data_IF_043677325426
#
_entry.id   IF_043677325426
#
_cell.length_a   1.000
_cell.length_b   1.000
_cell.length_c   1.000
_cell.angle_alpha   90.00
_cell.angle_beta   90.00
_cell.angle_gamma   90.00
#
_symmetry.space_group_name_H-M   'P 1'
#
loop_
_entity.id
_entity.type
_entity.pdbx_description
1 polymer ?
#
# COMPACT_ATOMS: atom_id res chain seq x y z
N UNK A 1 3.09 -11.83 -15.24
CA UNK A 1 1.61 -12.12 -14.96
C UNK A 1 0.51 -11.37 -15.19
N UNK A 2 -0.65 -11.53 -15.89
CA UNK A 2 -1.69 -10.69 -16.04
C UNK A 2 -3.00 -11.07 -15.88
N UNK A 3 -3.92 -10.48 -15.09
CA UNK A 3 -5.58 -11.09 -15.28
C UNK A 3 -6.44 -10.42 -15.97
N UNK A 4 -7.31 -10.71 -17.21
CA UNK A 4 -8.10 -10.63 -17.62
C UNK A 4 -9.54 -10.10 -16.76
N UNK A 5 -9.93 -9.14 -16.86
CA UNK A 5 -11.24 -8.66 -16.61
C UNK A 5 -12.49 -8.82 -17.31
N UNK A 6 -13.73 -10.11 -16.59
CA UNK A 6 -14.61 -10.77 -17.14
C UNK A 6 -15.41 -9.31 -18.16
N UNK A 7 -15.92 -9.69 -19.23
CA UNK A 7 -16.65 -8.53 -20.00
C UNK A 7 -18.28 -8.72 -19.84
N UNK A 8 -18.59 -9.00 -19.09
CA UNK A 8 -19.87 -9.05 -18.35
C UNK A 8 -19.81 -7.79 -17.33
N UNK A 9 -18.63 -7.48 -16.98
CA UNK A 9 -17.91 -6.48 -15.85
C UNK A 9 -17.94 -5.05 -16.91
N UNK A 10 -17.63 -5.13 -18.10
CA UNK A 10 -16.95 -3.81 -18.59
C UNK A 10 -17.94 -2.63 -18.49
N UNK A 11 -19.52 -3.03 -18.40
CA UNK A 11 -20.50 -1.98 -18.22
C UNK A 11 -20.45 -1.38 -17.24
N UNK A 12 -19.58 -1.49 -16.02
CA UNK A 12 -19.82 -1.36 -14.31
C UNK A 12 -18.76 -0.15 -14.49
N UNK A 13 -17.56 -0.17 -15.46
CA UNK A 13 -16.39 0.55 -15.64
C UNK A 13 -16.01 1.10 -17.13
N UNK A 14 -17.07 1.65 -17.44
CA UNK A 14 -17.55 2.27 -18.89
C UNK A 14 -16.50 3.89 -18.34
N UNK A 15 -16.04 4.68 -19.55
CA UNK A 15 -15.15 5.64 -19.76
C UNK A 15 -13.42 4.92 -18.97
N UNK A 16 -13.24 3.77 -18.51
CA UNK A 16 -11.64 3.77 -18.79
C UNK A 16 -10.79 3.55 -19.83
N UNK A 17 -9.79 3.96 -19.77
CA UNK A 17 -8.87 3.81 -21.17
C UNK A 17 -7.47 2.95 -20.80
N UNK A 18 -7.01 3.16 -21.84
CA UNK A 18 -5.44 1.80 -21.38
C UNK A 18 -4.59 2.89 -20.77
N UNK A 19 -3.87 2.29 -18.62
CA UNK A 19 -3.75 3.51 -18.64
C UNK A 19 -3.22 3.32 -17.23
N UNK A 20 -2.56 3.96 -16.56
CA UNK A 20 -2.15 3.46 -14.89
C UNK A 20 -3.91 3.50 -14.62
N UNK A 21 -4.24 2.29 -13.43
CA UNK A 21 -4.67 2.05 -12.42
C UNK A 21 -5.03 2.06 -10.96
N UNK A 22 -5.61 2.04 -10.00
CA UNK A 22 -5.12 1.56 -8.37
C UNK A 22 -5.90 0.96 -7.66
N UNK A 23 -5.27 -0.66 -7.42
CA UNK A 23 -5.83 -1.32 -6.93
C UNK A 23 -5.49 -1.39 -5.42
N UNK A 24 -6.93 -0.28 -4.65
CA UNK A 24 -6.89 -0.74 -3.23
C UNK A 24 -7.04 -1.89 -2.90
N UNK A 25 -6.36 -2.53 -1.47
CA UNK A 25 -6.65 -3.53 -1.07
C UNK A 25 -6.72 -3.76 0.53
N UNK A 26 -6.94 -4.98 0.96
CA UNK A 26 -7.74 -4.94 2.29
C UNK A 26 -7.09 -4.34 3.39
N UNK A 27 -5.42 -3.67 3.34
CA UNK A 27 -5.02 -3.31 3.94
C UNK A 27 -5.16 -1.41 4.00
N UNK A 28 -5.68 -1.13 3.05
CA UNK A 28 -6.40 0.06 2.70
C UNK A 28 -5.06 1.34 1.66
N UNK A 29 -4.15 -0.10 0.91
CA UNK A 29 -2.90 0.47 0.60
C UNK A 29 -3.18 0.69 -0.68
N UNK A 30 -2.42 1.10 -1.56
CA UNK A 30 -2.24 1.65 -3.39
C UNK A 30 -1.53 0.33 -3.98
N UNK A 31 -1.63 -0.46 -4.43
CA UNK A 31 -0.92 -0.48 -5.62
C UNK A 31 -1.25 -0.48 -7.03
N UNK A 32 -0.38 0.54 -7.34
CA UNK A 32 -0.47 0.67 -8.86
C UNK A 32 0.00 -0.45 -9.93
N UNK A 33 -1.22 -0.54 -11.01
CA UNK A 33 -1.00 -1.63 -11.96
C UNK A 33 -1.72 -0.99 -13.19
N UNK A 34 -1.18 -1.82 -14.73
CA UNK A 34 -1.81 -1.18 -15.81
C UNK A 34 -2.97 -1.67 -16.23
N UNK A 35 -3.69 -0.99 -16.36
CA UNK A 35 -4.80 -1.27 -17.30
C UNK A 35 -4.74 -1.26 -19.01
N UNK A 36 -5.05 -2.56 -19.70
CA UNK A 36 -4.58 -2.62 -21.07
C UNK A 36 -6.05 -3.27 -21.90
N UNK A 37 -5.80 -2.50 -22.56
CA UNK A 37 -6.92 -3.11 -23.91
C UNK A 37 -6.46 -3.32 -24.68
N UNK A 38 -6.52 -4.58 -24.86
CA UNK A 38 -6.07 -5.23 -26.97
C UNK A 38 -6.95 -6.75 -27.31
N UNK A 39 -7.41 -6.60 -28.25
CA UNK A 39 -7.93 -7.31 -29.15
C UNK A 39 -9.39 -7.15 -28.29
N UNK A 40 -9.87 -6.34 -27.87
CA UNK A 40 -11.76 -5.92 -27.39
C UNK A 40 -11.55 -6.14 -25.79
N UNK A 41 -10.43 -6.82 -25.32
CA UNK A 41 -10.02 -7.30 -23.90
C UNK A 41 -9.33 -6.54 -22.65
N UNK A 42 -10.06 -6.58 -21.69
CA UNK A 42 -9.38 -5.75 -20.35
C UNK A 42 -8.44 -6.19 -19.79
N UNK A 43 -7.14 -6.29 -19.08
CA UNK A 43 -6.52 -6.78 -18.68
C UNK A 43 -5.73 -5.86 -17.51
N UNK A 44 -5.29 -6.26 -16.08
CA UNK A 44 -4.47 -5.90 -15.60
C UNK A 44 -2.97 -6.21 -15.95
N UNK A 45 -2.29 -5.80 -15.79
CA UNK A 45 -1.05 -6.30 -16.33
C UNK A 45 0.55 -5.18 -15.01
N UNK A 46 1.55 -5.34 -15.18
CA UNK A 46 2.41 -4.44 -14.51
C UNK A 46 2.36 -3.99 -13.48
N UNK A 47 2.34 -4.90 -12.43
CA UNK A 47 1.57 -4.40 -10.57
C UNK A 47 0.75 -5.58 -10.45
N UNK A 48 0.51 -6.08 -11.53
CA UNK A 48 -0.58 -7.24 -10.97
C UNK A 48 -0.15 -8.28 -10.53
N UNK A 49 1.65 -8.63 -10.29
CA UNK A 49 1.98 -9.84 -10.12
C UNK A 49 2.93 -9.44 -8.54
N UNK A 50 2.68 -8.03 -8.33
CA UNK A 50 3.51 -7.51 -7.29
C UNK A 50 1.73 -7.58 -6.16
N UNK A 51 1.14 -7.42 -6.71
CA UNK A 51 -0.31 -7.50 -5.76
C UNK A 51 -0.31 -8.74 -5.10
N UNK A 52 -0.51 -9.57 -6.48
CA UNK A 52 -0.66 -11.36 -5.59
C UNK A 52 0.64 -12.06 -5.01
N UNK A 53 1.63 -11.93 -5.42
CA UNK A 53 3.35 -11.59 -4.40
C UNK A 53 2.34 -11.24 -2.79
N UNK A 54 2.93 -10.02 -3.20
CA UNK A 54 2.77 -8.81 -1.79
C UNK A 54 1.63 -9.89 -0.74
N UNK A 55 0.41 -10.11 -1.20
CA UNK A 55 -0.78 -10.80 -0.66
C UNK A 55 -0.32 -12.26 -0.66
N UNK A 56 0.84 -12.61 -0.87
CA UNK A 56 0.30 -14.16 -1.15
C UNK A 56 -0.67 -14.68 -1.57
N UNK A 57 -1.28 -14.44 -2.49
CA UNK A 57 -2.63 -14.64 -3.46
C UNK A 57 -2.20 -16.64 -4.08
N UNK A 58 -3.13 -17.54 -3.48
CA UNK A 58 -2.61 -18.95 -4.29
C UNK A 58 -3.97 -18.67 -5.23
N UNK A 59 -3.74 -20.34 -5.44
CA UNK A 59 -4.53 -21.17 -6.44
C UNK A 59 -5.82 -21.55 -5.77
N UNK A 60 -6.87 -21.08 -6.07
CA UNK A 60 -8.32 -21.60 -4.86
C UNK A 60 -8.82 -20.11 -4.65
N UNK A 61 -8.12 -19.50 -4.06
CA UNK A 61 -8.66 -17.87 -3.09
C UNK A 61 -9.57 -17.52 -4.42
N UNK A 62 -10.47 -16.34 -3.42
CA UNK A 62 -11.48 -15.72 -4.39
C UNK A 62 -11.14 -14.60 -3.87
N UNK A 63 -10.94 -13.54 -5.58
CA UNK A 63 -10.52 -12.05 -5.46
C UNK A 63 -12.27 -11.36 -6.04
N UNK A 64 -12.65 -10.04 -4.63
CA UNK A 64 -13.85 -9.40 -4.93
C UNK A 64 -13.02 -8.06 -5.83
N UNK A 65 -13.56 -7.83 -6.79
CA UNK A 65 -12.98 -6.66 -7.26
C UNK A 65 -14.34 -5.45 -7.20
N UNK A 66 -14.29 -4.32 -6.38
CA UNK A 66 -15.31 -3.41 -6.80
C UNK A 66 -14.57 -1.86 -7.58
N UNK A 67 -15.76 -1.99 -8.35
CA UNK A 67 -15.17 -0.45 -9.55
C UNK A 67 -15.59 0.84 -8.43
N UNK A 68 -14.51 1.58 -7.52
CA UNK A 68 -15.26 2.84 -6.93
C UNK A 68 -14.93 3.97 -7.57
N UNK A 69 -15.02 4.17 -8.85
CA UNK A 69 -15.07 5.09 -9.81
C UNK A 69 -13.01 5.42 -10.20
N UNK A 70 -13.21 6.68 -10.95
CA UNK A 70 -11.70 7.71 -10.79
C UNK A 70 -10.73 6.37 -10.96
N UNK A 71 -10.68 5.26 -11.82
CA UNK A 71 -9.67 4.43 -12.22
C UNK A 71 -8.91 3.91 -10.34
N UNK A 72 -9.84 3.55 -10.06
CA UNK A 72 -9.76 3.03 -9.25
C UNK A 72 -10.74 1.73 -8.56
N UNK A 73 -9.53 0.37 -8.09
CA UNK A 73 -10.43 -0.81 -7.93
C UNK A 73 -10.42 -1.25 -6.56
N UNK A 74 -11.16 -1.12 -5.86
CA UNK A 74 -11.36 -2.07 -4.58
C UNK A 74 -10.87 -3.67 -4.32
N UNK A 75 -10.33 -4.30 -3.87
CA UNK A 75 -10.24 -5.29 -3.92
C UNK A 75 -10.19 -6.59 -2.08
N UNK A 76 -10.78 -7.35 -2.28
CA UNK A 76 -11.19 -7.77 -1.56
C UNK A 76 -11.05 -9.45 -1.57
N UNK A 77 -9.92 -9.73 -0.27
CA UNK A 77 -9.48 -11.44 -0.80
C UNK A 77 -10.11 -11.98 0.02
N UNK A 78 -10.24 -13.54 -0.24
CA UNK A 78 -11.11 -14.88 0.35
C UNK A 78 -10.02 -15.65 0.20
N UNK A 79 -10.43 -16.58 1.35
CA UNK A 79 -9.65 -17.87 0.82
C UNK A 79 -10.66 -19.04 0.28
N UNK A 80 -10.47 -20.37 0.06
CA UNK A 80 -10.59 -21.58 -0.59
C UNK A 80 -11.94 -22.37 0.11
N UNK A 81 -12.08 -21.09 1.23
CA UNK A 81 -13.39 -21.61 2.04
C UNK A 81 -14.46 -20.06 1.68
N UNK A 82 -14.29 -19.19 0.89
CA UNK A 82 -14.65 -17.93 0.52
C UNK A 82 -14.86 -17.10 1.90
N UNK A 83 -14.16 -17.43 2.88
CA UNK A 83 -13.92 -16.40 4.04
C UNK A 83 -12.75 -15.51 4.07
N UNK A 84 -13.12 -14.17 4.05
CA UNK A 84 -12.29 -12.96 3.64
C UNK A 84 -11.05 -13.24 4.99
N UNK A 85 -10.04 -12.59 3.89
CA UNK A 85 -8.24 -13.31 4.49
C UNK A 85 -8.09 -11.75 5.51
N UNK A 86 -8.18 -12.28 7.03
CA UNK A 86 -7.41 -11.28 8.01
C UNK A 86 -6.60 -10.73 7.97
N UNK A 87 -5.61 -11.89 7.36
CA UNK A 87 -4.18 -11.52 7.23
C UNK A 87 -3.80 -10.08 6.28
N UNK A 88 -4.47 -10.23 5.50
CA UNK A 88 -4.27 -8.95 3.97
C UNK A 88 -4.70 -7.60 4.73
N UNK A 89 -5.23 -7.63 5.67
CA UNK A 89 -5.48 -6.00 6.43
C UNK A 89 -4.17 -5.49 6.91
N UNK A 90 -3.00 -6.22 7.07
CA UNK A 90 -1.64 -5.60 7.33
C UNK A 90 -0.23 -5.36 6.09
N UNK A 91 -0.92 -6.14 5.01
CA UNK A 91 -0.18 -5.95 3.86
C UNK A 91 0.15 -4.60 3.37
N UNK A 92 1.47 -4.76 3.08
CA UNK A 92 2.20 -3.25 2.48
C UNK A 92 2.57 -4.11 1.17
N UNK A 93 2.89 -2.73 0.08
CA UNK A 93 3.34 -3.09 -1.20
C UNK A 93 4.48 -2.87 -0.56
N UNK A 94 5.79 -3.77 -1.65
CA UNK A 94 6.90 -4.08 -1.46
C UNK A 94 7.75 -2.76 -1.47
N UNK A 95 7.20 -2.08 -2.84
CA UNK A 95 7.71 -1.05 -2.71
C UNK A 95 8.54 0.31 -1.82
N UNK A 96 6.79 0.00 -1.08
CA UNK A 96 7.36 1.43 0.36
C UNK A 96 8.30 -0.10 1.65
N UNK A 97 8.09 -0.91 1.32
CA UNK A 97 8.90 -1.65 2.23
C UNK A 97 10.49 -1.58 1.95
N UNK A 98 11.08 -1.36 1.12
CA UNK A 98 12.37 -0.87 0.72
C UNK A 98 12.87 0.31 0.64
N UNK A 99 12.09 1.06 0.82
CA UNK A 99 12.47 2.77 1.25
C UNK A 99 12.78 2.83 2.63
N UNK A 100 12.19 2.11 3.87
CA UNK A 100 12.86 2.12 5.03
C UNK A 100 13.52 1.23 5.56
N UNK A 101 14.53 0.99 4.73
CA UNK A 101 15.90 0.32 4.69
C UNK A 101 16.94 0.52 4.50
N UNK A 102 16.84 1.94 3.97
CA UNK A 102 18.33 2.95 4.09
C UNK A 102 18.45 3.70 4.93
N UNK A 103 19.05 3.32 5.75
CA UNK A 103 19.79 4.37 7.12
C UNK A 103 20.60 3.07 7.57
N UNK A 104 22.19 3.19 6.90
CA UNK A 104 23.12 2.63 7.96
C UNK A 104 23.96 3.71 7.00
N UNK A 105 24.59 4.58 8.14
CA UNK A 105 26.28 4.98 8.13
C UNK A 105 26.34 6.58 7.97
N UNK A 106 26.22 7.62 9.09
CA UNK A 106 27.30 8.45 9.33
C UNK A 106 27.92 8.44 10.96
N UNK A 107 29.33 8.53 10.44
CA UNK A 107 29.89 8.16 11.74
C UNK A 107 30.75 9.46 11.97
N UNK A 108 30.82 10.00 13.30
CA UNK A 108 31.34 10.84 14.05
C UNK A 108 32.17 11.57 13.65
N UNK A 109 32.44 13.06 13.82
CA UNK A 109 33.87 14.05 14.00
C UNK A 109 33.18 15.33 15.05
N UNK A 110 34.37 16.23 15.18
CA UNK A 110 34.21 16.90 16.18
C UNK A 110 34.49 18.69 15.94
N UNK A 111 34.94 19.41 16.39
CA UNK A 111 33.95 19.60 18.22
C UNK A 111 32.95 20.30 18.02
N UNK A 112 32.68 21.52 18.95
CA UNK A 112 33.73 22.70 19.01
C UNK A 112 32.99 23.67 19.87
N UNK A 113 33.95 24.59 21.17
CA UNK A 113 33.37 24.94 22.19
C UNK A 113 33.33 26.53 22.06
N UNK A 114 32.64 27.18 22.06
CA UNK A 114 32.52 28.70 22.83
C UNK A 114 31.12 29.16 23.02
N UNK A 115 31.25 29.85 24.73
CA UNK A 115 30.38 31.10 25.45
C UNK A 115 28.76 29.99 25.37
N UNK A 116 28.47 29.73 26.77
CA UNK A 116 27.18 29.94 27.16
C UNK A 116 27.08 31.64 27.61
N UNK A 117 25.68 32.13 28.35
CA UNK A 117 24.74 31.43 28.75
C UNK A 117 23.36 31.96 28.51
N UNK A 118 22.25 31.35 28.62
CA UNK A 118 20.99 31.76 28.99
C UNK A 118 20.45 29.97 29.21
N UNK A 119 20.28 29.62 30.97
CA UNK A 119 19.42 28.55 31.31
C UNK A 119 18.16 29.53 32.44
N UNK A 120 17.09 28.37 32.71
CA UNK A 120 16.77 27.75 31.88
C UNK A 120 15.15 27.76 32.21
N UNK A 121 14.59 26.60 31.51
CA UNK A 121 13.51 26.23 31.25
C UNK A 121 13.14 25.31 32.01
N UNK A 122 13.31 25.25 33.33
CA UNK A 122 13.05 24.36 34.69
C UNK A 122 12.58 24.86 35.93
N UNK A 123 10.94 25.11 35.06
CA UNK A 123 10.14 25.27 36.58
C UNK A 123 8.41 24.22 36.48
N UNK A 124 8.16 23.22 35.79
CA UNK A 124 7.07 22.59 35.78
C UNK A 124 7.59 21.46 36.71
N UNK A 125 8.42 20.83 36.91
CA UNK A 125 8.70 18.99 37.39
C UNK A 125 8.78 19.42 38.99
N UNK A 126 8.46 20.65 39.98
CA UNK A 126 8.46 20.84 41.02
C UNK A 126 7.51 21.11 41.97
N UNK A 127 6.25 21.10 41.50
CA UNK A 127 4.88 21.32 42.27
C UNK A 127 3.94 20.13 42.45
N UNK A 128 4.87 19.16 42.42
CA UNK A 128 3.72 17.59 42.56
C UNK A 128 4.07 16.37 43.53
N UNK A 129 5.08 16.66 45.20
CA UNK A 129 5.40 16.61 45.90
C UNK A 129 5.64 17.24 46.87
N UNK A 130 4.20 17.53 47.78
CA UNK A 130 4.11 17.96 49.05
C UNK A 130 2.96 18.20 49.30
N UNK A 131 2.44 17.11 49.53
CA UNK A 131 0.87 17.21 50.57
C UNK A 131 1.62 15.64 51.44
#
# INVERSE_FOLDING_TARGET
MKKGIPSAFWKHISGLSSGNVSLLGPSGRIWPVNLVIKEGRMYFENGWQEFVRDHSIKCGEVLLFKYDGNSCFRVLVFDASSCERKDCHSVKPYREAVKSKTSKGAKSARQTVTSSPVLPFMFWDLLRKNV
#
